data_IF_527987095617
#
_entry.id   IF_527987095617
#
_cell.length_a   1.000
_cell.length_b   1.000
_cell.length_c   1.000
_cell.angle_alpha   90.00
_cell.angle_beta   90.00
_cell.angle_gamma   90.00
#
_symmetry.space_group_name_H-M   'P 1'
#
loop_
_entity.id
_entity.type
_entity.pdbx_description
1 polymer ?
#
# COMPACT_ATOMS: atom_id res chain seq x y z
N UNK A 1 6.39 11.87 -31.38
CA UNK A 1 6.42 12.59 -30.73
C UNK A 1 7.74 12.59 -29.48
N UNK A 2 8.75 13.17 -29.77
CA UNK A 2 9.84 13.11 -28.49
C UNK A 2 9.43 14.27 -27.39
N UNK A 3 8.88 14.13 -25.83
CA UNK A 3 8.87 14.88 -24.99
C UNK A 3 10.20 15.44 -24.61
N UNK A 4 9.87 16.36 -23.85
CA UNK A 4 11.13 17.04 -23.44
C UNK A 4 11.81 16.56 -22.51
N UNK A 5 12.61 16.36 -22.05
CA UNK A 5 13.22 15.26 -21.03
C UNK A 5 12.24 15.45 -19.64
N UNK A 6 12.55 17.54 -19.63
CA UNK A 6 11.69 17.76 -18.09
C UNK A 6 10.20 16.93 -17.63
N UNK A 7 9.51 16.95 -18.83
CA UNK A 7 8.36 16.27 -18.88
C UNK A 7 8.44 14.49 -18.46
N UNK A 8 9.26 14.09 -19.29
CA UNK A 8 9.77 12.81 -18.92
C UNK A 8 9.62 12.53 -17.23
N UNK A 9 10.76 13.75 -16.64
CA UNK A 9 10.99 13.32 -15.32
C UNK A 9 9.95 13.68 -14.93
N UNK A 10 8.38 14.71 -14.85
CA UNK A 10 7.65 15.26 -14.14
C UNK A 10 6.81 14.00 -14.48
N UNK A 11 6.44 13.17 -15.56
CA UNK A 11 5.57 12.18 -16.06
C UNK A 11 6.02 11.10 -14.36
N UNK A 12 7.01 10.76 -14.55
CA UNK A 12 7.39 9.74 -13.83
C UNK A 12 7.54 9.68 -12.27
N UNK A 13 7.53 11.35 -11.38
CA UNK A 13 7.64 11.87 -10.05
C UNK A 13 8.18 12.22 -9.61
N UNK A 14 10.13 12.26 -10.13
CA UNK A 14 10.61 12.95 -9.46
C UNK A 14 10.27 14.14 -8.35
N UNK A 15 9.86 14.95 -9.20
CA UNK A 15 9.40 16.21 -8.62
C UNK A 15 9.08 15.53 -6.85
N UNK A 16 8.28 14.95 -6.90
CA UNK A 16 7.78 14.58 -5.20
C UNK A 16 8.87 14.06 -4.35
N UNK A 17 9.85 13.85 -4.43
CA UNK A 17 11.33 13.77 -3.88
C UNK A 17 11.15 15.24 -3.43
N UNK A 18 11.17 16.12 -4.05
CA UNK A 18 11.39 17.76 -3.84
C UNK A 18 10.04 17.92 -2.53
N UNK A 19 8.93 18.02 -3.30
CA UNK A 19 7.48 17.91 -2.42
C UNK A 19 8.21 17.58 -1.03
N UNK A 20 8.54 16.05 -0.74
CA UNK A 20 8.53 15.40 0.52
C UNK A 20 9.64 16.23 1.36
N UNK A 21 10.89 16.86 0.95
CA UNK A 21 12.11 16.90 1.46
C UNK A 21 11.22 18.78 1.98
N UNK A 22 10.50 19.33 1.08
CA UNK A 22 9.63 20.49 1.26
C UNK A 22 8.61 20.66 3.02
N UNK A 23 7.73 19.22 2.43
CA UNK A 23 6.97 18.93 3.54
C UNK A 23 7.87 18.65 4.81
N UNK A 24 8.69 18.00 4.79
CA UNK A 24 9.71 17.74 6.01
C UNK A 24 9.90 18.76 6.53
N UNK A 25 10.50 19.69 5.94
CA UNK A 25 10.94 21.38 6.37
C UNK A 25 9.59 21.70 7.02
N UNK A 26 8.61 21.84 6.33
CA UNK A 26 7.29 22.52 7.06
C UNK A 26 6.91 22.12 8.42
N UNK A 27 6.63 20.39 8.37
CA UNK A 27 6.10 19.79 9.17
C UNK A 27 6.98 19.26 10.49
N UNK A 28 8.20 19.39 10.46
CA UNK A 28 9.26 18.76 11.01
C UNK A 28 9.01 17.39 11.70
N UNK A 29 7.84 16.44 10.81
CA UNK A 29 7.34 15.11 11.16
C UNK A 29 7.69 14.49 9.88
N UNK A 30 8.51 13.93 9.93
CA UNK A 30 8.96 12.37 8.89
C UNK A 30 7.91 11.28 9.04
N UNK A 31 6.93 11.01 9.81
CA UNK A 31 5.36 10.43 9.62
C UNK A 31 4.42 10.95 8.71
N UNK A 32 4.16 12.44 8.88
CA UNK A 32 3.41 13.01 7.90
C UNK A 32 3.65 13.27 6.68
N UNK A 33 5.12 14.17 6.85
CA UNK A 33 5.69 14.02 5.57
C UNK A 33 5.67 13.21 4.32
N UNK A 34 6.65 11.97 4.75
CA UNK A 34 6.56 10.60 4.14
C UNK A 34 4.99 10.16 3.69
N UNK A 35 3.92 10.15 4.36
CA UNK A 35 2.92 9.14 4.34
C UNK A 35 2.16 10.04 2.82
N UNK A 36 2.40 11.25 3.14
CA UNK A 36 1.70 11.83 1.89
C UNK A 36 2.33 12.38 0.62
N UNK A 37 3.93 12.21 0.32
CA UNK A 37 4.33 11.80 -0.55
C UNK A 37 4.82 10.52 -1.05
N UNK A 38 4.37 9.61 -0.37
CA UNK A 38 4.28 8.22 -1.24
C UNK A 38 2.69 8.34 -1.37
N UNK A 39 1.86 8.72 -1.24
CA UNK A 39 0.46 8.47 -1.97
C UNK A 39 0.39 9.81 -2.66
N UNK A 40 1.12 10.46 -3.17
CA UNK A 40 1.57 11.38 -4.60
C UNK A 40 2.16 10.80 -5.00
N UNK A 41 3.13 9.48 -5.41
CA UNK A 41 3.16 9.09 -5.85
C UNK A 41 2.63 8.05 -7.07
N UNK A 42 1.55 7.92 -6.07
CA UNK A 42 0.21 6.43 -6.71
C UNK A 42 -0.76 7.38 -7.39
N UNK A 43 -0.61 8.91 -7.03
CA UNK A 43 -1.74 9.77 -7.80
C UNK A 43 -1.10 10.56 -8.81
N UNK A 44 0.34 10.69 -9.14
CA UNK A 44 1.00 11.30 -10.23
C UNK A 44 0.84 10.03 -11.60
N UNK A 45 1.03 8.48 -11.10
CA UNK A 45 1.54 7.32 -11.45
C UNK A 45 -0.10 7.61 -12.36
N UNK A 46 -1.15 7.08 -11.83
CA UNK A 46 -2.40 7.29 -12.48
C UNK A 46 -2.60 8.25 -12.67
N UNK A 47 -2.97 9.41 -12.80
CA UNK A 47 -2.70 10.44 -13.08
C UNK A 47 -1.80 10.38 -14.92
N UNK A 48 -0.81 10.34 -15.27
CA UNK A 48 -0.22 10.02 -16.34
C UNK A 48 -0.17 9.15 -17.13
N UNK A 49 -0.24 7.75 -16.58
CA UNK A 49 -0.46 6.63 -17.33
C UNK A 49 -1.86 5.69 -17.10
N UNK A 50 -2.83 6.31 -16.54
CA UNK A 50 -4.33 6.01 -16.35
C UNK A 50 -4.81 5.81 -17.57
N UNK A 51 -4.47 6.50 -18.38
CA UNK A 51 -5.36 6.32 -20.20
C UNK A 51 -5.09 5.31 -20.85
N UNK A 52 -3.63 4.76 -20.60
CA UNK A 52 -3.04 3.64 -21.30
C UNK A 52 -3.99 2.16 -20.91
N UNK A 53 -4.74 1.90 -19.76
CA UNK A 53 -5.53 1.32 -19.37
C UNK A 53 -6.78 1.05 -19.86
N UNK A 54 -7.65 0.32 -19.91
CA UNK A 54 -8.48 -0.18 -20.20
C UNK A 54 -9.80 -0.78 -19.71
N UNK A 55 -9.60 -0.55 -18.47
CA UNK A 55 -10.25 -0.95 -16.90
C UNK A 55 -11.63 -0.44 -17.15
N UNK A 56 -11.60 0.57 -17.85
CA UNK A 56 -13.38 1.65 -17.15
C UNK A 56 -14.12 2.10 -18.60
N UNK A 57 -14.65 1.93 -19.51
CA UNK A 57 -15.47 2.65 -20.90
C UNK A 57 -14.82 3.84 -21.35
N UNK A 58 -14.66 4.76 -20.30
CA UNK A 58 -13.61 5.98 -20.64
C UNK A 58 -12.23 5.59 -20.32
N UNK A 59 -11.02 5.94 -20.98
CA UNK A 59 -9.80 5.71 -20.62
C UNK A 59 -9.34 6.97 -18.97
N UNK A 60 -10.27 8.03 -19.80
CA UNK A 60 -10.07 9.37 -18.38
C UNK A 60 -10.24 9.08 -17.19
N UNK A 61 -11.52 7.99 -16.84
CA UNK A 61 -11.68 7.93 -15.41
C UNK A 61 -10.20 6.76 -14.50
N UNK A 62 -9.65 5.69 -15.63
CA UNK A 62 -8.65 4.99 -14.64
C UNK A 62 -7.57 5.68 -13.91
N UNK A 63 -7.77 6.69 -13.95
CA UNK A 63 -6.87 7.35 -12.70
C UNK A 63 -7.23 7.07 -10.68
N UNK A 64 -8.46 6.71 -11.09
CA UNK A 64 -9.71 6.44 -10.07
C UNK A 64 -9.28 4.99 -9.56
N UNK A 65 -8.19 4.33 -10.22
CA UNK A 65 -7.81 2.78 -9.45
C UNK A 65 -6.69 2.92 -8.88
N UNK A 66 -6.68 4.15 -8.42
CA UNK A 66 -5.38 4.12 -7.20
C UNK A 66 -6.18 4.25 -5.91
N UNK A 67 -7.59 4.06 -5.68
CA UNK A 67 -8.55 4.08 -4.71
C UNK A 67 -9.27 2.80 -4.40
N UNK A 68 -8.64 1.62 -5.17
CA UNK A 68 -9.16 0.36 -5.48
C UNK A 68 -8.46 -0.62 -4.23
N UNK A 69 -6.72 -0.17 -4.37
CA UNK A 69 -5.92 -1.36 -3.95
C UNK A 69 -5.80 -1.26 -2.45
N UNK A 70 -5.97 -2.36 -1.68
CA UNK A 70 -5.71 -2.47 -0.29
C UNK A 70 -4.88 -1.98 0.15
N UNK A 71 -3.61 -1.73 -0.70
CA UNK A 71 -2.17 -0.48 -0.46
C UNK A 71 -3.09 0.95 0.44
N UNK A 72 -4.07 1.04 -0.82
CA UNK A 72 -4.64 2.62 -0.69
C UNK A 72 -5.47 2.65 0.77
N UNK A 73 -5.94 1.53 0.71
CA UNK A 73 -6.63 1.60 2.65
C UNK A 73 -5.31 1.85 3.45
N UNK A 74 -3.98 1.36 2.98
CA UNK A 74 -2.91 1.80 3.77
C UNK A 74 -2.78 2.65 4.29
N UNK A 75 -2.77 3.93 3.18
CA UNK A 75 -2.73 5.21 3.64
C UNK A 75 -3.81 5.83 4.65
N UNK A 76 -4.74 4.84 4.62
CA UNK A 76 -5.65 6.13 5.87
C UNK A 76 -5.39 4.98 6.72
N UNK A 77 -4.91 3.77 7.20
CA UNK A 77 -4.69 3.25 8.26
C UNK A 77 -3.18 3.78 9.04
N UNK A 78 -2.38 4.59 7.53
CA UNK A 78 -1.68 5.47 8.29
C UNK A 78 -2.08 6.75 9.28
N UNK A 79 -3.14 7.14 8.60
CA UNK A 79 -3.53 8.41 9.08
C UNK A 79 -4.25 8.51 10.32
N UNK A 80 -4.84 7.28 10.48
CA UNK A 80 -5.89 7.02 11.48
C UNK A 80 -5.29 7.42 12.94
N UNK A 81 -4.07 6.69 13.25
CA UNK A 81 -3.02 7.08 14.75
C UNK A 81 -2.73 8.03 15.10
N UNK A 82 -2.85 9.14 13.87
CA UNK A 82 -2.27 10.39 14.11
C UNK A 82 -3.58 11.46 15.21
N UNK A 83 -4.74 10.91 14.87
CA UNK A 83 -6.11 11.45 15.58
C UNK A 83 -6.44 10.11 16.38
N UNK A 84 -6.02 8.92 16.68
CA UNK A 84 -6.93 8.01 17.39
C UNK A 84 -5.30 6.92 17.73
N UNK A 85 -4.30 7.01 18.46
CA UNK A 85 -3.29 6.31 18.68
C UNK A 85 -3.80 4.90 19.05
N UNK A 86 -4.57 4.40 19.87
CA UNK A 86 -5.11 3.16 20.29
C UNK A 86 -5.07 2.60 19.13
N UNK A 87 -5.55 3.19 17.73
CA UNK A 87 -5.41 2.14 16.31
C UNK A 87 -4.02 1.87 15.69
N UNK A 88 -3.06 2.37 16.65
CA UNK A 88 -1.67 2.00 15.98
C UNK A 88 -1.40 0.08 15.54
N UNK A 89 -1.77 -0.76 16.39
CA UNK A 89 -1.64 -2.11 16.06
C UNK A 89 -2.38 -2.27 14.59
N UNK A 90 -3.53 -2.21 15.05
CA UNK A 90 -4.44 -2.33 13.18
C UNK A 90 -3.58 -2.04 12.53
N UNK A 91 -3.37 -1.06 12.30
CA UNK A 91 -2.78 0.02 11.24
C UNK A 91 -1.05 -0.57 11.54
N UNK A 92 -0.55 -1.30 12.04
CA UNK A 92 0.53 -2.40 12.17
C UNK A 92 0.56 -3.22 11.19
N UNK A 93 -0.72 -4.06 11.62
CA UNK A 93 -1.08 -5.18 11.06
C UNK A 93 -1.69 -5.05 9.64
N UNK A 94 -2.11 -4.12 9.35
CA UNK A 94 -2.51 -3.63 7.73
C UNK A 94 -0.99 -3.44 7.15
N UNK A 95 -0.29 -2.61 7.43
CA UNK A 95 0.83 -2.27 6.28
C UNK A 95 1.70 -3.86 6.80
N UNK A 96 1.93 -4.43 7.77
CA UNK A 96 2.59 -5.93 7.67
C UNK A 96 1.70 -6.85 6.79
N UNK A 97 0.42 -6.69 6.43
CA UNK A 97 -0.13 -7.65 5.41
C UNK A 97 0.52 -7.34 3.93
N UNK A 98 0.30 -5.85 3.85
CA UNK A 98 0.63 -5.08 2.50
C UNK A 98 2.20 -5.50 1.75
N UNK A 99 3.19 -5.28 2.97
CA UNK A 99 4.91 -5.31 3.02
C UNK A 99 4.94 -6.97 3.06
N UNK A 100 4.43 -7.85 3.40
CA UNK A 100 4.32 -9.09 3.86
C UNK A 100 3.83 -9.90 1.90
N UNK A 101 2.75 -9.45 2.12
CA UNK A 101 1.38 -10.19 1.23
C UNK A 101 2.35 -9.74 -0.48
N UNK A 102 2.94 -8.35 -0.41
CA UNK A 102 3.59 -8.10 -2.14
C UNK A 102 4.83 -8.51 -1.75
N UNK A 103 5.93 -8.90 -0.87
CA UNK A 103 7.10 -9.44 -0.53
C UNK A 103 7.08 -10.98 -1.28
N UNK A 104 6.20 -11.66 -0.52
CA UNK A 104 6.20 -12.94 -0.69
C UNK A 104 5.23 -13.27 -2.05
N UNK A 105 4.26 -12.52 -2.87
CA UNK A 105 3.77 -12.59 -3.95
C UNK A 105 4.74 -12.51 -4.78
N UNK A 106 5.57 -11.39 -4.60
CA UNK A 106 6.67 -11.19 -6.27
C UNK A 106 7.86 -11.93 -6.17
N UNK A 107 8.48 -12.23 -4.77
CA UNK A 107 9.17 -13.31 -4.27
C UNK A 107 9.51 -14.77 -4.57
N UNK A 108 8.18 -14.97 -3.60
CA UNK A 108 7.62 -16.51 -3.41
C UNK A 108 6.68 -17.32 -4.65
N UNK A 109 5.85 -16.23 -4.65
CA UNK A 109 5.23 -16.81 -5.98
C UNK A 109 5.63 -16.34 -7.28
N UNK A 110 6.23 -15.39 -7.48
CA UNK A 110 6.62 -14.75 -9.15
C UNK A 110 5.51 -14.16 -9.66
N UNK A 111 4.57 -13.41 -8.69
CA UNK A 111 3.55 -12.80 -9.44
C UNK A 111 4.02 -11.54 -9.84
N UNK A 112 3.73 -10.83 -10.77
CA UNK A 112 4.08 -9.64 -11.54
C UNK A 112 3.41 -8.51 -11.06
N UNK A 113 3.55 -7.36 -11.11
CA UNK A 113 2.58 -6.22 -10.89
C UNK A 113 1.76 -5.93 -11.95
N UNK A 114 0.46 -6.09 -11.33
CA UNK A 114 -1.18 -5.78 -12.24
C UNK A 114 -1.12 -4.88 -13.29
N UNK A 115 -0.26 -3.76 -12.35
CA UNK A 115 -0.37 -2.34 -13.12
C UNK A 115 0.93 -2.11 -13.98
N UNK A 116 1.95 -3.23 -14.05
CA UNK A 116 3.17 -2.47 -15.04
C UNK A 116 2.30 -2.40 -16.53
N UNK A 117 2.89 -0.81 -16.89
CA UNK A 117 2.86 -0.92 -18.18
C UNK A 117 4.36 -0.76 -18.51
N UNK A 118 4.61 -1.19 -19.64
CA UNK A 118 5.94 -1.42 -20.56
C UNK A 118 6.37 0.16 -21.20
N UNK A 119 7.57 0.01 -21.23
CA UNK A 119 8.01 1.16 -22.48
C UNK A 119 7.59 1.08 -23.92
N UNK A 120 7.30 -0.27 -24.21
CA UNK A 120 6.50 -0.30 -25.13
C UNK A 120 4.74 0.77 -25.73
N UNK A 121 4.65 0.65 -24.08
CA UNK A 121 3.54 1.15 -24.26
C UNK A 121 3.24 2.32 -24.17
N UNK A 122 4.05 3.21 -23.73
CA UNK A 122 4.14 4.51 -22.87
C UNK A 122 5.24 5.36 -23.52
N UNK A 123 6.65 4.44 -23.85
CA UNK A 123 7.21 5.56 -24.52
C UNK A 123 8.45 6.04 -23.49
N UNK A 124 7.96 6.58 -22.30
CA UNK A 124 8.44 7.30 -21.25
C UNK A 124 8.36 7.10 -19.50
N UNK A 125 8.48 5.82 -19.65
CA UNK A 125 8.38 5.04 -18.19
C UNK A 125 9.78 5.04 -17.61
N UNK A 126 10.67 5.38 -16.69
CA UNK A 126 11.49 5.08 -16.17
C UNK A 126 11.04 4.29 -15.29
N UNK A 127 11.86 2.71 -15.93
CA UNK A 127 11.89 1.55 -15.14
C UNK A 127 11.86 1.73 -13.80
N UNK A 128 13.45 1.44 -13.24
CA UNK A 128 13.92 1.94 -11.84
C UNK A 128 13.50 2.64 -11.30
N UNK A 129 13.22 4.27 -11.29
CA UNK A 129 12.53 4.70 -10.86
C UNK A 129 10.60 4.36 -10.25
N UNK A 130 10.68 3.89 -10.76
CA UNK A 130 8.83 3.48 -11.02
C UNK A 130 9.04 1.80 -9.79
N UNK A 131 9.85 1.14 -10.12
CA UNK A 131 10.29 0.20 -8.94
C UNK A 131 10.54 0.21 -7.68
N UNK A 132 11.87 1.39 -7.61
CA UNK A 132 11.82 2.14 -6.31
C UNK A 132 10.86 2.83 -5.92
N UNK A 133 10.00 3.32 -6.36
CA UNK A 133 8.88 4.41 -5.53
C UNK A 133 7.76 3.10 -5.31
N UNK A 134 7.33 1.77 -5.94
CA UNK A 134 7.00 0.76 -5.99
C UNK A 134 7.43 -0.17 -4.39
N UNK A 135 8.59 0.01 -4.15
CA UNK A 135 9.32 -0.44 -3.02
C UNK A 135 9.26 0.15 -1.40
N UNK A 136 9.32 1.58 -1.98
CA UNK A 136 8.97 2.82 -0.95
C UNK A 136 7.63 2.52 -0.62
N UNK A 137 6.51 1.90 -1.38
CA UNK A 137 5.13 2.20 -0.81
C UNK A 137 4.85 0.88 -0.34
N UNK A 138 5.62 -0.14 -0.17
CA UNK A 138 5.54 -1.28 0.35
C UNK A 138 5.86 -1.73 1.60
N UNK A 139 7.30 -0.48 1.81
CA UNK A 139 8.41 -1.18 2.92
C UNK A 139 8.16 -0.16 4.06
N UNK A 140 8.33 1.41 3.28
CA UNK A 140 8.79 2.50 4.32
C UNK A 140 7.29 2.64 5.35
N UNK A 141 5.67 2.66 4.89
CA UNK A 141 4.70 2.73 5.75
C UNK A 141 5.08 1.76 6.80
N UNK A 142 4.85 0.74 6.85
CA UNK A 142 5.33 -0.31 8.09
C UNK A 142 6.40 0.58 8.75
N UNK A 143 7.18 0.89 8.22
CA UNK A 143 9.10 1.33 8.91
C UNK A 143 8.41 2.65 9.67
N UNK A 144 7.43 3.25 9.31
CA UNK A 144 6.82 4.39 9.73
C UNK A 144 5.87 4.10 11.09
N UNK A 145 5.07 2.86 10.72
CA UNK A 145 4.16 2.64 11.79
C UNK A 145 4.99 2.02 12.99
N UNK A 146 6.24 1.43 13.14
CA UNK A 146 7.38 0.92 14.43
C UNK A 146 7.92 2.57 14.63
N UNK A 147 8.16 3.38 14.05
CA UNK A 147 8.50 4.87 14.65
C UNK A 147 7.87 5.44 15.36
N UNK A 148 6.16 5.52 14.92
CA UNK A 148 5.21 6.32 15.51
C UNK A 148 5.13 5.34 16.75
N UNK A 149 4.74 4.01 16.77
CA UNK A 149 4.49 3.56 17.85
C UNK A 149 5.32 3.52 19.07
N UNK A 150 6.53 3.76 18.86
CA UNK A 150 7.90 3.54 19.70
C UNK A 150 7.83 5.20 20.22
N UNK A 151 7.67 6.51 19.59
CA UNK A 151 7.08 7.39 19.92
C UNK A 151 6.01 7.58 21.22
N UNK A 152 4.61 6.90 20.13
CA UNK A 152 3.64 6.96 21.37
C UNK A 152 3.83 6.33 22.92
N UNK A 153 4.86 5.06 22.78
CA UNK A 153 5.14 4.10 24.18
C UNK A 153 5.61 5.35 24.90
N UNK A 154 6.66 5.94 24.36
CA UNK A 154 7.41 7.06 25.05
C UNK A 154 6.69 7.83 25.73
N UNK A 155 5.84 8.48 25.08
CA UNK A 155 4.73 9.23 25.96
C UNK A 155 3.70 8.86 26.80
N UNK A 156 3.67 7.85 26.84
CA UNK A 156 3.00 6.91 27.60
C UNK A 156 1.43 6.88 26.97
N UNK A 157 1.06 6.71 25.74
CA UNK A 157 -0.14 7.23 25.32
C UNK A 157 -0.73 5.74 25.07
N UNK A 158 0.27 5.04 24.93
CA UNK A 158 -0.27 3.67 25.29
C UNK A 158 0.30 2.89 25.32
N UNK A 159 -0.13 1.64 25.58
CA UNK A 159 0.77 0.51 26.61
C UNK A 159 0.91 -0.98 25.14
N UNK A 160 1.97 -0.49 25.13
CA UNK A 160 2.30 -1.45 23.72
C UNK A 160 1.23 -3.19 23.65
N UNK A 161 1.97 -3.74 24.74
CA UNK A 161 2.15 -5.37 25.05
C UNK A 161 0.03 -5.30 24.99
N UNK A 162 -0.31 -4.47 25.54
CA UNK A 162 -2.36 -4.53 26.20
C UNK A 162 -2.58 -4.09 24.92
N UNK A 163 -2.15 -3.47 23.75
CA UNK A 163 -2.89 -3.15 22.53
C UNK A 163 -3.06 -4.07 21.17
N UNK A 164 -1.83 -5.06 21.70
CA UNK A 164 -2.34 -6.29 20.24
C UNK A 164 -2.40 -7.83 20.98
N UNK A 165 -4.40 -7.16 21.14
CA UNK A 165 -5.01 -8.33 21.44
C UNK A 165 -5.86 -8.90 20.64
N UNK A 166 -7.11 -9.69 21.08
CA UNK A 166 -8.03 -10.12 20.26
C UNK A 166 -8.82 -9.48 19.62
N UNK A 167 -9.22 -8.15 19.88
CA UNK A 167 -9.99 -7.27 19.49
C UNK A 167 -9.22 -6.45 18.66
N UNK A 168 -7.87 -6.18 18.39
CA UNK A 168 -7.23 -5.65 17.28
C UNK A 168 -7.09 -6.60 16.26
N UNK A 169 -7.33 -8.41 16.82
CA UNK A 169 -7.36 -8.81 15.42
C UNK A 169 -8.17 -8.80 14.67
N UNK A 170 -9.46 -8.89 15.48
CA UNK A 170 -10.44 -8.68 15.44
C UNK A 170 -11.17 -7.64 14.28
N UNK A 171 -10.48 -6.70 14.22
CA UNK A 171 -10.73 -5.08 13.79
C UNK A 171 -9.80 -5.26 12.49
N UNK A 172 -8.20 -6.17 12.66
CA UNK A 172 -7.89 -6.35 11.57
C UNK A 172 -8.09 -7.06 10.63
N UNK A 173 -9.07 -8.25 10.22
CA UNK A 173 -9.93 -8.85 9.76
C UNK A 173 -11.19 -8.19 9.35
N UNK A 174 -12.09 -7.31 9.82
CA UNK A 174 -12.74 -6.38 9.63
C UNK A 174 -12.70 -5.40 8.60
N UNK A 175 -11.00 -4.64 8.61
CA UNK A 175 -10.23 -4.15 8.01
C UNK A 175 -10.37 -4.80 6.29
N UNK A 176 -10.02 -5.87 6.31
CA UNK A 176 -9.42 -6.83 5.25
C UNK A 176 -10.95 -7.36 4.34
N UNK A 177 -12.07 -7.50 4.88
CA UNK A 177 -12.98 -7.77 4.60
C UNK A 177 -13.61 -7.00 3.90
N UNK A 178 -13.79 -5.57 4.88
CA UNK A 178 -14.58 -4.27 4.17
C UNK A 178 -13.85 -3.90 3.33
N UNK A 179 -12.58 -4.22 2.79
CA UNK A 179 -11.85 -3.71 1.53
C UNK A 179 -12.59 -4.74 0.51
N UNK A 180 -12.56 -6.05 1.04
CA UNK A 180 -12.79 -6.89 0.01
C UNK A 180 -14.50 -6.92 -0.46
N UNK A 181 -15.30 -6.35 0.32
CA UNK A 181 -16.72 -6.79 0.18
C UNK A 181 -16.83 -5.05 -0.37
N UNK A 182 -16.73 -4.09 0.29
CA UNK A 182 -17.22 -2.49 -0.34
C UNK A 182 -16.30 -1.88 -1.45
N UNK A 183 -14.77 -2.59 -1.53
CA UNK A 183 -14.16 -2.35 -2.43
C UNK A 183 -13.79 -2.59 -4.02
N UNK A 184 -13.31 -3.88 -3.51
CA UNK A 184 -12.45 -5.06 -4.70
C UNK A 184 -13.63 -5.68 -5.45
N UNK A 185 -14.50 -6.54 -4.75
CA UNK A 185 -16.08 -7.02 -5.00
C UNK A 185 -16.67 -6.51 -6.06
N UNK A 186 -17.21 -4.46 -5.92
CA UNK A 186 -17.70 -3.68 -6.47
C UNK A 186 -16.89 -3.32 -7.67
N UNK A 187 -15.66 -3.40 -7.39
CA UNK A 187 -14.78 -3.02 -8.58
C UNK A 187 -14.44 -4.08 -9.81
N UNK A 188 -14.65 -5.26 -9.62
CA UNK A 188 -13.99 -6.37 -10.11
C UNK A 188 -15.41 -7.01 -10.65
N UNK A 189 -16.63 -6.91 -10.17
CA UNK A 189 -17.97 -7.02 -10.94
C UNK A 189 -18.20 -6.03 -11.93
N UNK A 190 -17.81 -4.72 -11.66
CA UNK A 190 -17.85 -3.35 -12.54
C UNK A 190 -16.94 -3.74 -14.02
N UNK A 191 -15.71 -3.62 -13.73
CA UNK A 191 -14.55 -3.80 -14.39
C UNK A 191 -13.87 -4.64 -15.05
N UNK A 192 -14.23 -5.55 -14.48
CA UNK A 192 -13.61 -7.14 -14.83
C UNK A 192 -12.07 -7.45 -14.42
N UNK A 193 -11.31 -6.00 -13.95
CA UNK A 193 -9.66 -5.59 -13.24
C UNK A 193 -10.12 -6.86 -12.16
N UNK A 194 -8.61 -7.59 -11.63
CA UNK A 194 -8.66 -8.27 -10.68
C UNK A 194 -8.08 -7.39 -9.59
N UNK A 195 -7.23 -6.40 -9.92
CA UNK A 195 -6.45 -5.58 -9.28
C UNK A 195 -5.11 -6.15 -8.70
N UNK A 196 -5.14 -7.37 -8.50
CA UNK A 196 -4.07 -8.24 -8.43
C UNK A 196 -4.00 -9.61 -9.03
N UNK A 197 -2.89 -9.59 -9.49
CA UNK A 197 -2.52 -10.65 -10.58
C UNK A 197 -2.94 -12.25 -9.71
N UNK A 198 -2.87 -12.29 -9.17
CA UNK A 198 -3.09 -13.88 -7.87
C UNK A 198 -4.63 -13.84 -7.82
N UNK A 199 -5.41 -12.81 -8.12
CA UNK A 199 -6.95 -13.16 -7.79
C UNK A 199 -7.49 -13.25 -9.53
N UNK A 200 -6.51 -13.00 -10.57
CA UNK A 200 -7.10 -12.79 -12.16
C UNK A 200 -7.24 -14.71 -12.19
N UNK A 201 -8.28 -15.04 -11.92
CA UNK A 201 -8.65 -16.63 -12.14
C UNK A 201 -8.71 -17.10 -13.66
N UNK A 202 -8.56 -15.93 -14.97
CA UNK A 202 -8.14 -16.37 -16.09
C UNK A 202 -6.46 -16.99 -16.07
N UNK A 203 -5.79 -16.73 -15.49
CA UNK A 203 -4.24 -16.64 -15.44
C UNK A 203 -3.72 -17.36 -13.93
N UNK A 204 -4.20 -17.12 -13.72
CA UNK A 204 -3.98 -17.93 -11.88
C UNK A 204 -4.34 -18.83 -11.78
N UNK A 205 -4.45 -20.45 -11.87
CA UNK A 205 -4.53 -21.54 -11.32
C UNK A 205 -5.49 -20.97 -9.32
N UNK A 206 -6.90 -21.43 -9.45
CA UNK A 206 -7.67 -21.26 -8.63
C UNK A 206 -7.00 -22.01 -7.36
N UNK A 207 -6.66 -23.25 -7.18
CA UNK A 207 -5.39 -23.79 -5.95
C UNK A 207 -4.63 -22.67 -5.54
N UNK A 208 -3.97 -21.69 -6.51
CA UNK A 208 -2.72 -20.78 -5.75
C UNK A 208 -4.04 -19.63 -5.29
N UNK A 209 -4.63 -19.16 -6.23
CA UNK A 209 -5.38 -18.63 -5.70
C UNK A 209 -6.01 -18.52 -3.96
N UNK A 210 -6.54 -19.50 -3.69
CA UNK A 210 -7.06 -20.48 -2.84
C UNK A 210 -5.70 -20.39 -1.96
N UNK A 211 -5.07 -21.00 -2.03
CA UNK A 211 -3.66 -20.87 -0.59
C UNK A 211 -2.94 -20.09 -0.45
N UNK A 212 -3.44 -18.68 -1.39
CA UNK A 212 -3.01 -16.99 -1.15
C UNK A 212 -4.05 -16.15 -0.14
N UNK A 213 -5.09 -16.89 -0.22
CA UNK A 213 -6.35 -16.10 0.49
C UNK A 213 -6.30 -16.63 1.77
N UNK A 214 -5.69 -18.18 1.89
CA UNK A 214 -5.26 -18.40 3.22
C UNK A 214 -4.20 -18.14 4.48
N UNK A 215 -3.08 -17.85 3.21
CA UNK A 215 -1.78 -16.89 3.59
C UNK A 215 -2.05 -15.60 3.86
N UNK A 216 -2.89 -15.05 3.26
CA UNK A 216 -3.47 -13.62 3.84
C UNK A 216 -3.75 -13.88 5.42
N UNK A 217 -4.65 -14.79 5.23
CA UNK A 217 -5.72 -14.72 6.69
C UNK A 217 -4.06 -15.36 7.74
N UNK A 218 -3.30 -16.06 7.78
CA UNK A 218 -2.28 -16.53 8.51
C UNK A 218 -1.39 -15.16 8.71
N UNK A 219 -1.21 -14.57 8.14
CA UNK A 219 -0.50 -12.88 7.98
C UNK A 219 -1.38 -11.89 8.37
N UNK A 220 -2.73 -12.10 8.83
CA UNK A 220 -3.42 -11.01 9.64
C UNK A 220 -3.16 -11.77 11.42
N UNK A 221 -3.06 -13.05 11.74
CA UNK A 221 -2.60 -13.47 13.02
C UNK A 221 -1.15 -13.14 13.08
N UNK A 222 -0.11 -13.55 11.68
CA UNK A 222 0.76 -13.62 12.00
C UNK A 222 1.12 -12.16 12.27
N UNK A 223 0.80 -10.98 11.68
CA UNK A 223 1.23 -9.54 11.93
C UNK A 223 1.03 -9.05 13.89
N UNK A 224 -0.09 -9.82 14.24
CA UNK A 224 -0.67 -9.10 15.45
C UNK A 224 0.43 -10.06 16.39
N UNK A 225 0.95 -10.76 15.88
CA UNK A 225 1.99 -12.23 17.14
C UNK A 225 3.31 -11.40 17.15
N UNK A 226 3.77 -10.65 15.75
CA UNK A 226 4.98 -10.08 15.66
C UNK A 226 4.79 -8.69 16.45
N UNK A 227 3.64 -8.06 16.83
CA UNK A 227 3.64 -6.66 17.02
C UNK A 227 3.74 -6.71 18.52
N UNK A 228 3.05 -7.53 18.96
CA UNK A 228 3.20 -8.20 20.17
C UNK A 228 4.40 -8.62 20.52
N UNK A 229 5.23 -9.38 20.00
CA UNK A 229 6.47 -9.90 20.44
C UNK A 229 7.23 -8.42 20.34
N UNK A 230 7.34 -7.83 19.14
CA UNK A 230 8.41 -6.79 19.11
C UNK A 230 8.28 -5.57 20.82
N UNK A 231 6.78 -5.11 20.95
CA UNK A 231 6.17 -4.82 22.25
C UNK A 231 7.39 -5.94 23.54
N UNK A 232 7.25 -6.82 23.59
CA UNK A 232 8.02 -7.69 24.81
C UNK A 232 9.12 -7.50 24.85
N UNK A 233 10.18 -7.00 23.41
CA UNK A 233 11.80 -7.70 23.74
C UNK A 233 11.49 -5.76 23.76
N UNK A 234 11.08 -4.51 23.65
CA UNK A 234 11.47 -3.19 23.53
C UNK A 234 11.34 -2.51 25.19
N UNK A 235 10.51 -3.97 26.24
CA UNK A 235 10.31 -3.56 27.30
C UNK A 235 11.13 -4.12 27.89
#
# INVERSE_FOLDING_TARGET
>A
MQYSQALVFIKNGFYIHAIHAFLQYLTNNTYVSAILSIKLYSINYFYWYGNYYTYLPNPRHNWTKQFIRFTDTGHLASVIPLIYPKTLPVAHNVHFIIMAGYWIGKLGFGLKDADRLGKAETGDIIDWHLDLCTYIHHLVPYLLIYILSFEQWNKNVIVCVNEYNNETLFYTYMWLYAWFSFIYVPWRLYTGDAVYSILDLKQTPKRVALMFVAFIHLLVFLSNFVGYSTCLLVN
#
